data_IF_228286711338
#
_entry.id   IF_228286711338
#
_cell.length_a   1.000
_cell.length_b   1.000
_cell.length_c   1.000
_cell.angle_alpha   90.00
_cell.angle_beta   90.00
_cell.angle_gamma   90.00
#
_symmetry.space_group_name_H-M   'P 1'
#
loop_
_entity.id
_entity.type
_entity.pdbx_description
1 polymer ?
#
# COMPACT_ATOMS: atom_id res chain seq x y z
N UNK A 1 -37.87 20.50 -48.46
CA UNK A 1 -37.62 21.74 -48.01
C UNK A 1 -38.41 21.86 -46.58
N UNK A 2 -37.95 22.04 -45.38
CA UNK A 2 -39.00 22.14 -43.80
C UNK A 2 -38.29 20.82 -43.22
N UNK A 3 -37.30 20.76 -42.35
CA UNK A 3 -36.70 20.33 -41.23
C UNK A 3 -37.48 21.16 -40.15
N UNK A 4 -37.89 20.15 -39.46
CA UNK A 4 -38.68 20.68 -37.90
C UNK A 4 -37.68 19.58 -37.14
N UNK A 5 -36.85 20.57 -36.39
CA UNK A 5 -36.26 20.25 -35.29
C UNK A 5 -36.98 20.66 -33.83
N UNK A 6 -37.31 19.58 -32.96
CA UNK A 6 -37.51 20.23 -31.94
C UNK A 6 -36.61 18.83 -30.86
N UNK A 7 -36.27 19.20 -29.97
CA UNK A 7 -34.98 18.99 -29.06
C UNK A 7 -35.84 18.58 -27.76
N UNK A 8 -35.86 17.17 -27.84
CA UNK A 8 -36.19 16.13 -26.16
C UNK A 8 -35.25 16.23 -25.64
N UNK A 9 -34.55 16.75 -24.33
CA UNK A 9 -34.18 17.04 -23.59
C UNK A 9 -34.00 15.86 -22.55
N UNK A 10 -32.67 14.79 -21.89
CA UNK A 10 -32.76 13.57 -20.98
C UNK A 10 -33.52 12.86 -21.17
N UNK A 11 -32.47 11.37 -20.27
CA UNK A 11 -31.57 11.24 -19.71
C UNK A 11 -30.30 10.61 -20.10
N UNK A 12 -29.29 11.04 -20.17
CA UNK A 12 -27.56 10.50 -19.75
C UNK A 12 -28.12 9.04 -19.07
N UNK A 13 -28.61 8.17 -19.51
CA UNK A 13 -28.12 6.89 -18.95
C UNK A 13 -26.98 6.83 -17.97
N UNK A 14 -26.92 6.98 -16.74
CA UNK A 14 -25.26 6.32 -16.00
C UNK A 14 -24.90 5.12 -16.56
N UNK A 15 -24.03 4.64 -17.11
CA UNK A 15 -23.42 3.38 -17.13
C UNK A 15 -22.97 3.49 -15.95
N UNK A 16 -24.07 2.56 -14.97
CA UNK A 16 -23.22 1.99 -13.61
C UNK A 16 -22.38 1.03 -14.65
N UNK A 17 -20.99 1.22 -14.83
CA UNK A 17 -20.15 0.28 -14.73
C UNK A 17 -19.95 -0.49 -14.10
N UNK A 18 -20.81 -1.92 -14.65
CA UNK A 18 -21.19 -2.98 -14.01
C UNK A 18 -19.54 -3.79 -13.87
N UNK A 19 -18.88 -3.08 -12.39
CA UNK A 19 -17.35 -3.52 -12.66
C UNK A 19 -17.63 -5.25 -12.43
N UNK A 20 -17.00 -5.97 -12.88
CA UNK A 20 -16.79 -7.40 -12.83
C UNK A 20 -17.02 -7.82 -11.41
N UNK A 21 -17.96 -9.07 -11.29
CA UNK A 21 -17.92 -9.50 -9.56
C UNK A 21 -16.65 -10.07 -9.47
N UNK A 22 -15.34 -9.86 -9.40
CA UNK A 22 -14.30 -9.71 -8.63
C UNK A 22 -15.18 -9.95 -7.44
N UNK A 23 -14.59 -11.10 -6.71
CA UNK A 23 -14.83 -11.36 -5.54
C UNK A 23 -14.08 -10.61 -4.38
N UNK A 24 -14.64 -9.74 -3.78
CA UNK A 24 -13.79 -8.71 -3.10
C UNK A 24 -14.33 -9.24 -1.43
N UNK A 25 -13.28 -8.79 -1.00
CA UNK A 25 -12.87 -9.28 0.52
C UNK A 25 -12.46 -8.24 1.12
N UNK A 26 -13.00 -8.34 2.42
CA UNK A 26 -12.13 -7.14 2.99
C UNK A 26 -11.24 -8.09 4.50
N UNK A 27 -10.52 -7.18 5.06
CA UNK A 27 -9.96 -7.65 6.51
C UNK A 27 -11.04 -7.31 7.62
N UNK A 28 -11.32 -8.49 8.30
CA UNK A 28 -12.36 -8.50 9.18
C UNK A 28 -11.91 -7.36 10.43
N UNK A 29 -12.74 -6.42 11.14
CA UNK A 29 -12.96 -5.60 11.79
C UNK A 29 -12.78 -6.20 13.47
N UNK A 30 -12.96 -7.16 13.35
CA UNK A 30 -12.98 -8.12 15.04
C UNK A 30 -11.44 -8.20 15.19
N UNK A 31 -10.68 -8.48 14.52
CA UNK A 31 -9.12 -8.34 15.11
C UNK A 31 -8.15 -7.60 14.68
N UNK A 32 -7.04 -6.86 15.39
CA UNK A 32 -6.11 -6.14 15.65
C UNK A 32 -4.71 -6.91 14.47
N UNK A 33 -5.13 -7.04 13.01
CA UNK A 33 -4.75 -7.60 12.50
C UNK A 33 -5.00 -7.01 10.81
N UNK A 34 -3.48 -7.10 10.01
CA UNK A 34 -3.45 -6.35 8.77
C UNK A 34 -2.97 -6.54 8.03
N UNK A 35 -2.82 -6.58 6.56
CA UNK A 35 -1.83 -7.23 5.60
C UNK A 35 -0.80 -5.92 4.86
N UNK A 36 0.40 -6.23 5.06
CA UNK A 36 1.56 -5.22 4.02
C UNK A 36 1.18 -6.15 2.70
N UNK A 37 0.91 -5.13 1.49
CA UNK A 37 1.26 -5.38 0.40
C UNK A 37 2.16 -4.50 -0.21
N UNK A 38 3.06 -5.50 -0.85
CA UNK A 38 4.44 -5.01 -1.27
C UNK A 38 4.54 -5.47 -2.54
N UNK A 39 4.51 -3.88 -3.14
CA UNK A 39 4.83 -3.79 -5.02
C UNK A 39 6.08 -3.49 -4.55
N UNK A 40 6.83 -3.65 -6.11
CA UNK A 40 8.38 -3.57 -6.45
C UNK A 40 8.90 -2.45 -5.75
N UNK A 41 8.58 -1.39 -5.80
CA UNK A 41 9.56 -0.24 -5.35
C UNK A 41 8.70 0.50 -4.30
N UNK A 42 7.55 0.24 -3.62
CA UNK A 42 6.74 0.33 -2.53
C UNK A 42 5.76 -0.79 -1.60
N UNK A 43 5.62 -0.40 -0.56
CA UNK A 43 4.28 -1.28 0.42
C UNK A 43 3.24 -0.36 0.54
N UNK A 44 1.96 -1.30 0.22
CA UNK A 44 0.56 -0.81 1.11
C UNK A 44 0.38 -1.44 2.61
N UNK A 45 -0.55 -0.29 3.51
CA UNK A 45 -1.07 -0.86 4.14
C UNK A 45 -2.56 -1.66 4.41
N UNK A 46 -2.87 -2.46 4.38
CA UNK A 46 -4.25 -2.92 4.57
C UNK A 46 -4.51 -3.46 5.95
N UNK A 47 -5.28 -2.25 6.91
CA UNK A 47 -5.55 -2.81 8.39
C UNK A 47 -6.96 -3.18 8.18
N UNK A 48 -7.71 -3.14 9.55
CA UNK A 48 -9.16 -4.04 9.89
C UNK A 48 -10.08 -3.19 9.07
N UNK A 49 -11.15 -3.78 8.80
CA UNK A 49 -12.04 -2.70 7.56
C UNK A 49 -11.59 -2.87 6.05
N UNK A 50 -10.34 -2.77 5.80
CA UNK A 50 -9.80 -2.17 4.49
C UNK A 50 -9.77 -3.51 3.62
N UNK A 51 -10.96 -3.28 2.76
CA UNK A 51 -10.68 -3.97 1.34
C UNK A 51 -9.54 -4.27 0.33
N UNK A 52 -9.38 -5.69 0.37
CA UNK A 52 -8.34 -5.98 -0.43
C UNK A 52 -8.97 -6.76 -2.08
N UNK A 53 -8.42 -6.29 -3.18
CA UNK A 53 -8.83 -6.84 -4.32
C UNK A 53 -8.37 -8.60 -4.13
N UNK A 54 -8.88 -9.24 -5.36
CA UNK A 54 -7.97 -10.46 -5.34
C UNK A 54 -6.49 -10.83 -4.42
N UNK A 55 -6.58 -12.00 -3.66
CA UNK A 55 -5.24 -11.98 -3.05
C UNK A 55 -4.09 -11.74 -4.01
N UNK A 56 -4.37 -12.00 -5.43
CA UNK A 56 -3.50 -12.16 -6.29
C UNK A 56 -3.79 -11.16 -7.55
N UNK A 57 -3.66 -9.59 -7.41
CA UNK A 57 -3.56 -8.77 -8.07
C UNK A 57 -2.14 -8.70 -8.58
N UNK A 58 -1.80 -8.85 -9.55
CA UNK A 58 -0.86 -9.08 -10.73
C UNK A 58 0.38 -8.12 -10.31
N UNK A 59 0.67 -7.73 -9.22
CA UNK A 59 1.28 -6.33 -8.78
C UNK A 59 2.24 -6.51 -7.29
N UNK A 60 1.63 -7.55 -7.12
CA UNK A 60 2.29 -7.56 -5.44
C UNK A 60 3.91 -8.77 -5.42
N UNK A 61 4.44 -8.40 -5.45
CA UNK A 61 5.76 -9.04 -4.99
C UNK A 61 5.48 -10.33 -3.59
N UNK A 62 5.12 -9.50 -2.81
CA UNK A 62 4.93 -10.48 -1.17
C UNK A 62 3.44 -9.70 -0.47
N UNK A 63 2.91 -10.81 -0.11
CA UNK A 63 1.60 -9.70 1.28
C UNK A 63 2.42 -10.21 2.50
N UNK A 64 2.54 -9.63 3.40
CA UNK A 64 2.87 -10.19 4.57
C UNK A 64 1.70 -10.02 5.61
N UNK A 65 1.19 -10.87 6.03
CA UNK A 65 -0.28 -11.53 7.30
C UNK A 65 0.60 -10.40 8.64
N UNK A 66 -0.26 -9.48 9.42
CA UNK A 66 0.02 -9.29 10.99
C UNK A 66 -1.41 -9.59 11.38
N UNK A 67 -0.72 -10.54 12.23
CA UNK A 67 -1.54 -11.34 12.97
C UNK A 67 -2.31 -12.32 12.70
N UNK A 68 -3.50 -12.28 12.50
CA UNK A 68 -4.28 -13.49 11.72
C UNK A 68 -5.56 -12.74 11.03
N UNK A 69 -4.95 -12.33 9.99
CA UNK A 69 -6.37 -11.57 9.59
C UNK A 69 -7.29 -12.09 8.89
N UNK A 70 -9.07 -12.03 9.10
CA UNK A 70 -9.30 -13.07 8.52
C UNK A 70 -10.35 -12.11 7.58
N UNK A 71 -10.45 -12.80 6.47
CA UNK A 71 -10.85 -12.29 5.00
C UNK A 71 -12.71 -12.42 4.99
N UNK A 72 -13.32 -11.13 5.15
CA UNK A 72 -15.12 -11.75 4.53
C UNK A 72 -15.15 -11.13 3.55
N UNK A 73 -16.24 -11.68 3.06
CA UNK A 73 -16.26 -11.55 1.67
C UNK A 73 -17.36 -10.02 1.78
N UNK A 74 -17.47 -9.04 0.73
CA UNK A 74 -17.70 -8.17 0.76
C UNK A 74 -18.99 -8.05 -0.19
N UNK A 75 -20.58 -8.03 0.07
CA UNK A 75 -21.38 -8.73 -0.69
C UNK A 75 -22.13 -7.54 -1.12
N UNK A 76 -22.77 -6.35 -0.45
CA UNK A 76 -23.72 -5.41 -0.87
C UNK A 76 -22.54 -3.99 -0.84
N UNK A 77 -23.52 -3.27 -1.69
CA UNK A 77 -22.62 -1.67 -2.09
C UNK A 77 -22.58 -0.93 -0.89
N UNK A 78 -22.44 -0.79 0.33
CA UNK A 78 -22.67 -0.15 1.21
C UNK A 78 -21.27 -0.88 2.25
N UNK A 79 -21.34 -2.24 1.82
CA UNK A 79 -19.96 -3.15 2.74
C UNK A 79 -19.17 -2.70 1.78
N UNK A 80 -19.16 -2.34 0.85
CA UNK A 80 -18.02 -1.59 -0.37
C UNK A 80 -17.55 -0.72 0.13
N UNK A 81 -18.18 0.54 -0.15
CA UNK A 81 -18.13 2.03 0.05
C UNK A 81 -17.33 1.73 1.70
N UNK A 82 -18.10 0.97 2.86
CA UNK A 82 -17.04 1.35 3.80
C UNK A 82 -16.35 0.57 3.86
N UNK A 83 -15.67 -0.62 3.03
CA UNK A 83 -14.19 -1.16 3.24
C UNK A 83 -13.14 -0.30 2.21
N UNK A 84 -13.62 0.19 0.98
CA UNK A 84 -12.89 1.66 0.29
C UNK A 84 -12.45 2.48 1.34
N UNK A 85 -13.51 2.82 2.22
CA UNK A 85 -13.39 4.43 2.86
C UNK A 85 -12.27 3.80 3.78
N UNK A 86 -12.31 2.70 4.38
CA UNK A 86 -10.92 2.14 5.82
C UNK A 86 -9.44 2.17 4.61
N UNK A 87 -9.63 1.20 3.43
CA UNK A 87 -8.59 1.55 2.93
C UNK A 87 -7.72 2.88 2.54
N UNK A 88 -9.13 4.11 2.29
CA UNK A 88 -8.40 5.02 1.77
C UNK A 88 -8.08 5.89 3.50
N UNK A 89 -8.53 5.48 4.77
CA UNK A 89 -7.91 5.79 5.73
C UNK A 89 -7.22 5.36 6.46
N UNK A 90 -6.73 3.87 6.18
CA UNK A 90 -5.42 3.34 6.56
C UNK A 90 -4.25 4.14 4.96
N UNK A 91 -4.55 4.50 4.14
CA UNK A 91 -3.27 4.96 2.67
C UNK A 91 -3.32 6.26 3.34
N UNK A 92 -4.00 7.42 4.29
CA UNK A 92 -4.07 8.71 4.29
C UNK A 92 -3.56 8.48 5.98
N UNK A 93 -3.42 7.65 6.64
CA UNK A 93 -2.28 7.67 7.73
C UNK A 93 -0.80 7.38 7.84
N UNK A 94 -1.04 6.31 6.97
CA UNK A 94 0.65 6.46 6.64
C UNK A 94 0.93 7.35 5.49
N UNK A 95 0.44 7.70 4.28
CA UNK A 95 0.81 9.19 3.37
C UNK A 95 1.27 10.32 4.31
N UNK A 96 0.17 10.59 6.10
CA UNK A 96 0.75 11.48 6.98
C UNK A 96 2.41 11.41 7.15
N UNK A 97 2.62 9.98 7.75
CA UNK A 97 3.74 9.53 8.21
C UNK A 97 4.67 9.67 7.37
N UNK A 98 4.45 9.49 5.75
CA UNK A 98 5.42 9.70 4.66
C UNK A 98 6.08 11.22 4.37
N UNK A 99 4.65 12.08 4.00
CA UNK A 99 5.17 13.47 4.26
C UNK A 99 5.78 13.99 4.64
N UNK A 100 6.03 13.72 5.79
CA UNK A 100 7.68 14.45 6.75
C UNK A 100 8.61 14.28 5.97
N UNK A 101 9.58 15.32 5.77
CA UNK A 101 11.08 15.38 5.28
C UNK A 101 11.78 14.61 6.21
N UNK A 102 11.93 14.34 7.41
CA UNK A 102 12.86 13.90 7.92
C UNK A 102 12.90 12.15 8.12
N UNK A 103 13.66 11.71 7.63
CA UNK A 103 13.54 10.23 7.53
C UNK A 103 13.42 9.45 8.86
N UNK A 104 14.30 9.94 9.67
CA UNK A 104 14.25 9.29 11.02
C UNK A 104 12.62 8.97 11.69
N UNK A 105 12.00 10.46 11.35
CA UNK A 105 11.09 10.90 12.18
C UNK A 105 9.68 9.98 11.43
N UNK A 106 10.28 9.61 10.07
CA UNK A 106 9.19 8.72 9.31
C UNK A 106 9.53 7.43 9.76
N UNK A 107 10.31 7.05 10.25
CA UNK A 107 10.93 5.40 10.79
C UNK A 107 9.78 5.45 12.32
N UNK A 108 10.35 6.57 13.03
CA UNK A 108 9.75 6.28 14.51
C UNK A 108 8.67 6.32 14.41
N UNK A 109 7.63 7.54 13.50
CA UNK A 109 6.55 7.49 13.74
C UNK A 109 5.74 5.94 13.33
N UNK A 110 5.93 5.84 11.90
CA UNK A 110 5.53 4.70 11.77
C UNK A 110 5.30 3.19 12.79
N UNK A 111 6.66 2.92 13.28
CA UNK A 111 7.18 2.04 14.49
C UNK A 111 6.05 1.83 15.30
N UNK A 112 6.10 3.58 16.18
CA UNK A 112 5.08 3.60 17.55
C UNK A 112 3.77 3.50 16.66
N UNK A 113 3.38 3.89 15.55
CA UNK A 113 1.82 3.53 15.62
C UNK A 113 1.41 2.26 15.02
N UNK A 114 2.44 1.78 14.59
CA UNK A 114 2.26 -0.35 14.47
C UNK A 114 2.76 -1.11 15.56
N UNK A 115 3.10 -0.04 16.70
CA UNK A 115 3.34 -0.86 18.14
C UNK A 115 2.18 -0.38 19.01
N UNK A 116 1.38 0.54 18.58
CA UNK A 116 0.26 1.14 19.29
C UNK A 116 -0.90 0.05 18.83
N UNK A 117 -0.78 -0.16 17.98
CA UNK A 117 -1.93 -1.03 17.20
C UNK A 117 -1.93 -2.48 17.55
N UNK A 118 -0.51 -3.05 16.85
CA UNK A 118 0.02 -4.40 17.15
C UNK A 118 0.41 -5.08 18.22
N UNK A 119 1.36 -3.80 19.31
CA UNK A 119 1.72 -4.57 20.06
C UNK A 119 3.13 -4.55 19.63
N UNK A 120 4.38 -4.47 20.49
CA UNK A 120 6.06 -3.79 20.31
C UNK A 120 6.57 -5.45 19.58
N UNK A 121 6.36 -6.24 20.14
CA UNK A 121 6.81 -7.93 19.78
C UNK A 121 6.53 -8.27 18.64
N UNK A 122 5.05 -7.94 17.77
CA UNK A 122 4.92 -8.31 16.77
C UNK A 122 5.76 -7.08 15.48
N UNK A 123 5.35 -6.05 15.67
CA UNK A 123 6.48 -4.79 15.38
C UNK A 123 8.35 -5.19 15.13
N UNK A 124 8.46 -6.19 16.01
CA UNK A 124 10.02 -6.27 16.35
C UNK A 124 10.46 -7.59 14.95
N UNK A 125 9.24 -8.28 14.78
CA UNK A 125 9.56 -9.56 14.28
C UNK A 125 9.54 -9.05 12.51
N UNK A 126 8.43 -7.53 11.78
CA UNK A 126 8.86 -7.47 10.93
C UNK A 126 9.53 -7.56 10.39
N UNK A 127 10.43 -7.54 9.12
CA UNK A 127 11.40 -7.21 8.09
C UNK A 127 11.69 -5.42 7.81
N UNK A 128 12.77 -5.33 8.49
CA UNK A 128 13.06 -3.89 8.25
C UNK A 128 12.52 -3.25 7.01
N UNK A 129 13.02 -4.28 5.65
CA UNK A 129 12.99 -3.67 4.53
C UNK A 129 11.61 -3.33 3.70
N UNK A 130 10.50 -4.20 5.04
CA UNK A 130 9.30 -3.68 4.48
C UNK A 130 8.77 -2.69 5.11
N UNK A 131 9.11 -2.73 6.15
CA UNK A 131 8.53 -1.06 7.32
C UNK A 131 9.32 -0.02 6.19
N UNK A 132 10.53 -0.09 5.55
CA UNK A 132 11.01 0.36 4.69
C UNK A 132 10.60 1.17 3.41
N UNK A 133 10.06 0.04 3.09
CA UNK A 133 9.13 0.30 1.66
C UNK A 133 7.98 0.82 2.23
N UNK A 134 7.28 0.77 3.75
CA UNK A 134 5.81 1.68 3.86
C UNK A 134 6.27 2.76 4.52
N UNK A 135 7.88 3.26 5.23
CA UNK A 135 8.01 4.78 5.64
C UNK A 135 8.55 5.55 4.02
N UNK A 136 8.74 4.97 3.02
CA UNK A 136 9.70 5.41 2.10
C UNK A 136 11.58 5.73 2.29
N UNK A 137 11.83 5.47 3.11
CA UNK A 137 13.15 4.82 4.05
C UNK A 137 13.90 3.97 3.28
N UNK A 138 15.27 3.86 3.56
CA UNK A 138 16.23 3.19 3.78
C UNK A 138 16.11 1.91 4.56
N UNK A 139 16.18 0.86 4.73
CA UNK A 139 16.33 -0.33 5.97
C UNK A 139 17.37 -0.11 6.85
N UNK A 140 18.53 0.32 6.35
CA UNK A 140 19.17 0.88 7.44
C UNK A 140 18.59 1.90 8.81
N UNK A 141 17.55 2.86 8.60
CA UNK A 141 16.99 3.97 8.58
C UNK A 141 15.55 3.37 9.95
N UNK A 142 15.41 2.39 9.06
CA UNK A 142 14.79 1.44 10.44
C UNK A 142 15.22 0.65 11.35
N UNK A 143 16.74 0.37 10.54
CA UNK A 143 17.37 -0.79 11.61
C UNK A 143 18.28 0.58 13.06
N UNK A 144 18.72 1.71 12.57
CA UNK A 144 18.83 2.88 13.10
C UNK A 144 18.02 3.50 14.78
N UNK A 145 16.80 3.80 13.89
CA UNK A 145 15.48 3.44 14.92
C UNK A 145 14.84 2.12 15.91
N UNK A 146 15.18 1.41 14.86
CA UNK A 146 14.91 0.02 15.93
C UNK A 146 16.13 -0.07 17.08
N UNK A 147 17.31 0.10 16.67
CA UNK A 147 18.51 0.38 17.66
C UNK A 147 17.96 1.22 19.59
N UNK A 148 17.80 2.60 18.66
CA UNK A 148 17.91 3.73 19.49
C UNK A 148 16.47 3.51 20.17
N UNK A 149 15.28 3.31 19.78
CA UNK A 149 13.98 3.01 20.38
C UNK A 149 13.91 2.09 21.09
N UNK A 150 14.35 0.96 20.69
CA UNK A 150 14.29 0.04 21.84
C UNK A 150 15.54 0.21 23.25
N UNK A 151 15.94 1.17 23.26
CA UNK A 151 17.34 0.95 24.42
C UNK A 151 17.05 2.31 24.91
N UNK A 152 15.60 3.30 24.46
CA UNK A 152 14.96 3.80 25.08
C UNK A 152 14.09 3.46 26.41
N UNK A 153 13.56 1.82 25.28
CA UNK A 153 12.79 1.05 26.36
C UNK A 153 12.84 0.59 27.62
N UNK A 154 14.27 0.62 27.78
CA UNK A 154 14.86 -0.03 28.54
C UNK A 154 14.70 0.13 30.39
N UNK A 155 13.74 1.44 29.80
CA UNK A 155 14.00 2.75 31.33
C UNK A 155 12.76 2.46 31.58
N UNK A 156 11.78 2.35 31.26
CA UNK A 156 10.51 2.32 31.22
C UNK A 156 9.19 0.94 30.71
N UNK A 157 9.23 0.66 32.00
CA UNK A 157 8.35 -0.36 32.20
C UNK A 157 8.19 -1.82 31.93
N UNK A 158 9.07 -2.63 32.79
CA UNK A 158 8.80 -3.98 33.18
C UNK A 158 7.10 -4.13 33.63
N UNK A 159 6.44 -3.47 33.33
CA UNK A 159 4.98 -3.07 33.62
C UNK A 159 3.92 -3.72 33.08
N UNK A 160 4.22 -3.75 32.07
CA UNK A 160 2.89 -3.69 30.80
C UNK A 160 2.79 -4.64 29.83
N UNK A 161 2.75 -6.01 30.31
CA UNK A 161 2.27 -7.52 29.63
C UNK A 161 0.94 -7.20 29.72
N UNK A 162 0.52 -6.57 28.80
CA UNK A 162 -1.04 -6.79 28.65
C UNK A 162 -0.99 -7.66 27.15
N UNK A 163 -2.00 -8.27 27.23
CA UNK A 163 -2.36 -9.31 26.46
C UNK A 163 -2.13 -9.10 24.78
N UNK A 164 -1.25 -8.89 24.35
CA UNK A 164 -1.37 -9.37 23.04
C UNK A 164 -0.63 -10.64 22.64
N UNK A 165 -1.99 -11.27 22.65
CA UNK A 165 -1.93 -12.57 22.02
C UNK A 165 -1.08 -12.64 20.74
N UNK A 166 0.06 -13.49 20.76
CA UNK A 166 0.64 -13.70 19.78
C UNK A 166 0.43 -14.02 18.30
N UNK A 167 0.55 -12.39 17.79
CA UNK A 167 0.26 -11.97 16.40
C UNK A 167 1.09 -12.72 15.65
N UNK A 168 0.70 -13.76 14.91
CA UNK A 168 1.67 -14.26 14.24
C UNK A 168 2.02 -13.46 12.55
N UNK A 169 3.36 -13.32 12.25
CA UNK A 169 4.11 -12.46 10.88
C UNK A 169 3.93 -13.80 10.15
N UNK A 170 3.67 -13.86 8.84
CA UNK A 170 3.51 -14.61 7.57
C UNK A 170 3.12 -14.18 6.16
N UNK A 171 4.81 -14.52 5.75
CA UNK A 171 5.02 -13.87 4.55
C UNK A 171 4.54 -14.82 3.56
N UNK A 172 4.02 -14.41 2.88
CA UNK A 172 3.35 -15.53 1.30
C UNK A 172 3.96 -14.37 0.19
N UNK A 173 5.49 -15.01 -0.50
CA UNK A 173 5.69 -14.78 -1.60
C UNK A 173 5.22 -15.10 -2.70
N UNK A 174 4.75 -14.27 -3.55
CA UNK A 174 4.01 -14.74 -5.02
C UNK A 174 5.38 -14.97 -5.94
N UNK A 175 5.52 -16.61 -6.09
CA UNK A 175 6.69 -16.69 -7.36
C UNK A 175 5.84 -15.84 -8.37
N UNK A 176 6.94 -15.15 -9.04
CA UNK A 176 6.76 -15.12 -10.29
C UNK A 176 7.41 -15.82 -11.17
N UNK A 177 6.61 -16.93 -11.68
CA UNK A 177 7.06 -17.60 -12.83
C UNK A 177 7.52 -16.07 -14.15
N UNK A 178 8.75 -16.00 -13.92
CA UNK A 178 9.34 -14.90 -15.22
C UNK A 178 8.91 -15.56 -16.64
N UNK A 179 8.00 -14.44 -16.56
CA UNK A 179 7.67 -14.59 -18.83
C UNK A 179 9.05 -14.54 -19.29
N UNK A 180 9.85 -15.42 -19.63
CA UNK A 180 11.00 -14.95 -20.55
C UNK A 180 10.55 -13.80 -20.92
N UNK A 181 11.73 -12.49 -20.61
CA UNK A 181 12.10 -11.29 -20.97
C UNK A 181 11.87 -11.58 -23.01
N UNK A 182 11.03 -11.22 -23.43
CA UNK A 182 11.05 -10.93 -24.77
C UNK A 182 11.69 -9.45 -24.89
N UNK A 183 12.70 -9.86 -25.53
CA UNK A 183 13.96 -8.52 -25.82
C UNK A 183 13.01 -7.93 -26.69
N UNK A 184 12.24 -7.02 -26.39
CA UNK A 184 11.98 -5.81 -27.61
C UNK A 184 13.19 -4.90 -27.49
N UNK A 185 13.41 -4.21 -28.64
CA UNK A 185 14.92 -3.89 -28.72
C UNK A 185 14.39 -2.46 -28.44
N UNK A 186 14.90 -1.67 -26.92
CA UNK A 186 14.66 -0.48 -27.34
C UNK A 186 15.32 0.51 -28.35
N UNK A 187 14.75 0.30 -29.13
CA UNK A 187 14.71 1.50 -30.57
C UNK A 187 15.16 2.98 -29.86
N UNK A 188 16.12 3.56 -28.92
CA UNK A 188 16.34 4.79 -28.72
C UNK A 188 17.74 4.38 -28.12
N UNK A 189 18.65 4.17 -28.88
CA UNK A 189 20.29 4.80 -28.17
C UNK A 189 20.63 6.23 -28.83
N UNK A 190 19.68 7.19 -28.42
CA UNK A 190 19.72 8.55 -29.04
C UNK A 190 20.57 9.23 -28.20
N UNK A 191 22.12 9.26 -29.11
CA UNK A 191 23.12 9.93 -29.15
C UNK A 191 22.97 11.52 -28.02
N UNK A 192 23.94 11.73 -27.25
CA UNK A 192 23.55 12.98 -26.49
C UNK A 192 23.40 14.28 -27.40
N UNK A 193 24.26 14.23 -28.42
CA UNK A 193 24.16 15.06 -29.80
C UNK A 193 23.16 15.14 -30.48
N UNK A 194 22.06 14.08 -30.25
CA UNK A 194 21.02 14.20 -30.95
C UNK A 194 19.82 14.88 -30.23
N UNK A 195 20.05 14.73 -28.80
CA UNK A 195 18.77 15.58 -27.58
C UNK A 195 19.59 17.17 -27.90
N UNK A 196 20.89 17.31 -28.11
CA UNK A 196 20.84 18.41 -28.19
C UNK A 196 21.05 19.81 -29.11
N UNK A 197 20.56 18.89 -30.46
CA UNK A 197 19.81 19.55 -31.47
C UNK A 197 18.53 19.33 -31.92
N UNK A 198 17.74 18.86 -30.87
CA UNK A 198 16.24 18.86 -30.45
C UNK A 198 16.12 20.04 -29.96
N UNK A 199 16.52 20.16 -28.79
CA UNK A 199 16.57 21.21 -27.94
C UNK A 199 17.01 22.55 -28.67
N UNK A 200 17.74 22.73 -29.41
CA UNK A 200 18.24 24.00 -30.47
C UNK A 200 17.33 24.57 -31.34
N UNK A 201 16.80 23.54 -32.13
CA UNK A 201 15.62 23.64 -32.61
C UNK A 201 14.28 24.27 -32.44
N UNK A 202 13.91 23.73 -30.64
CA UNK A 202 12.99 24.41 -30.24
C UNK A 202 13.05 25.80 -29.21
N UNK A 203 14.72 25.91 -29.16
CA UNK A 203 14.51 27.27 -28.35
C UNK A 203 14.29 28.44 -29.97
N UNK A 204 14.93 28.33 -30.84
CA UNK A 204 14.79 29.19 -31.86
C UNK A 204 13.08 29.35 -32.59
N UNK A 205 12.38 28.86 -32.11
CA UNK A 205 11.09 28.55 -32.48
C UNK A 205 10.14 29.31 -31.96
#
# INVERSE_FOLDING_TARGET
MNSQTLMLITPFSRSEVALPSEHLVAISEQKKSGLILCKEFHAEFAGPGAVIGSLVEPHYRAVIAIGSPELVPVKSFDDRRRAYGRRIQWGRWLQKIIENAEPTLRAERLLAGFEEFFGRQVVTSLPSDVLAMLAGVFPSTIDAVRAQHWQSGKLVNAAFLSSSDQLKVTTITLDRAVPEVSEVPLLTTATISEIQRTYDGLRSA
#
